data_IF_346738424733
#
_entry.id   IF_346738424733
#
_cell.length_a   1.000
_cell.length_b   1.000
_cell.length_c   1.000
_cell.angle_alpha   90.00
_cell.angle_beta   90.00
_cell.angle_gamma   90.00
#
_symmetry.space_group_name_H-M   'P 1'
#
loop_
_entity.id
_entity.type
_entity.pdbx_description
1 polymer ?
#
# COMPACT_ATOMS: atom_id res chain seq x y z
N UNK A 1 17.93 -7.07 10.40
CA UNK A 1 18.27 -7.57 11.93
C UNK A 1 19.58 -7.89 12.19
N UNK A 2 20.53 -8.16 11.67
CA UNK A 2 21.48 -8.46 11.81
C UNK A 2 23.04 -7.54 12.15
N UNK A 3 22.95 -6.69 10.93
CA UNK A 3 23.46 -5.65 11.35
C UNK A 3 22.57 -4.71 12.57
N UNK A 4 21.88 -4.58 13.01
CA UNK A 4 21.25 -3.60 13.93
C UNK A 4 21.64 -4.31 15.17
N UNK A 5 21.65 -5.59 15.28
CA UNK A 5 22.07 -6.31 16.37
C UNK A 5 23.31 -6.30 16.89
N UNK A 6 24.07 -7.08 15.25
CA UNK A 6 26.06 -6.32 15.99
C UNK A 6 26.20 -4.90 15.88
N UNK A 7 25.51 -3.96 15.46
CA UNK A 7 25.76 -2.69 16.30
C UNK A 7 25.58 -2.69 17.45
N UNK A 8 24.25 -2.97 17.96
CA UNK A 8 23.90 -2.64 19.43
C UNK A 8 24.77 -3.48 20.27
N UNK A 9 25.16 -4.93 20.11
CA UNK A 9 26.08 -5.67 20.75
C UNK A 9 27.08 -4.70 20.97
N UNK A 10 27.59 -4.42 20.12
CA UNK A 10 29.32 -3.83 19.81
C UNK A 10 28.82 -2.16 20.85
N UNK A 11 28.18 -1.66 21.22
CA UNK A 11 27.58 -0.60 22.00
C UNK A 11 27.78 -0.58 23.31
N UNK A 12 27.38 -1.88 23.87
CA UNK A 12 26.94 -2.56 25.05
C UNK A 12 28.15 -2.64 26.17
N UNK A 13 28.10 -1.52 27.09
CA UNK A 13 29.75 -1.93 28.13
C UNK A 13 29.66 -3.03 28.92
N UNK A 14 30.55 -3.40 29.39
CA UNK A 14 30.56 -4.94 30.20
C UNK A 14 29.57 -4.71 31.05
N UNK A 15 28.95 -4.08 31.52
CA UNK A 15 28.36 -3.91 32.72
C UNK A 15 26.72 -3.88 32.15
N UNK A 16 25.98 -4.07 31.19
CA UNK A 16 25.16 -4.36 30.39
C UNK A 16 25.06 -5.27 29.36
N UNK A 17 24.27 -6.32 29.48
CA UNK A 17 23.86 -7.49 28.55
C UNK A 17 22.49 -6.89 27.99
N UNK A 18 22.68 -6.95 25.96
CA UNK A 18 21.53 -6.98 25.78
C UNK A 18 20.98 -8.22 24.62
N UNK A 19 19.72 -8.26 24.53
CA UNK A 19 18.99 -9.03 23.74
C UNK A 19 18.39 -8.67 22.62
N UNK A 20 18.63 -8.81 21.63
CA UNK A 20 18.14 -8.12 20.34
C UNK A 20 16.88 -9.25 19.93
N UNK A 21 15.51 -9.10 20.09
CA UNK A 21 14.63 -9.89 19.34
C UNK A 21 13.79 -9.49 18.40
N UNK A 22 14.06 -10.41 17.02
CA UNK A 22 13.12 -9.73 15.74
C UNK A 22 11.97 -9.92 16.49
N UNK A 23 10.94 -8.93 15.71
CA UNK A 23 9.35 -9.57 16.16
C UNK A 23 8.86 -9.46 14.61
N UNK A 24 8.83 -8.15 14.22
CA UNK A 24 8.04 -8.04 12.68
C UNK A 24 8.91 -7.59 11.33
N UNK A 25 8.44 -8.28 10.21
CA UNK A 25 9.69 -7.78 9.02
C UNK A 25 8.56 -7.81 7.83
N UNK A 26 8.77 -7.40 6.73
CA UNK A 26 8.14 -7.03 5.39
C UNK A 26 9.07 -6.70 4.78
N UNK A 27 9.15 -7.57 3.35
CA UNK A 27 9.71 -6.85 2.04
C UNK A 27 9.30 -5.69 1.55
N UNK A 28 9.70 -4.85 1.02
CA UNK A 28 9.31 -3.46 0.07
C UNK A 28 8.52 -4.26 -1.25
N UNK A 29 7.31 -3.44 -1.87
CA UNK A 29 6.92 -4.17 -2.87
C UNK A 29 6.89 -2.65 -3.69
N UNK A 30 7.32 -3.24 -5.67
CA UNK A 30 7.02 -1.54 -6.19
C UNK A 30 5.79 -2.71 -7.32
N UNK A 31 4.63 -1.89 -6.96
CA UNK A 31 3.60 -2.91 -8.07
C UNK A 31 3.40 -1.94 -9.76
N UNK A 32 3.23 -2.42 -10.67
CA UNK A 32 3.64 -1.98 -12.12
C UNK A 32 2.21 -1.41 -12.16
N UNK A 33 2.72 0.04 -12.72
CA UNK A 33 1.73 0.95 -13.56
C UNK A 33 1.35 1.04 -15.14
N UNK A 34 1.69 -0.05 -15.86
CA UNK A 34 1.55 -0.27 -17.29
C UNK A 34 0.39 -1.38 -17.31
N UNK A 35 0.10 -2.19 -15.77
CA UNK A 35 -0.69 -3.03 -16.01
C UNK A 35 -2.12 -2.74 -16.32
N UNK A 36 -3.00 -3.84 -17.00
CA UNK A 36 -4.34 -3.31 -17.34
C UNK A 36 -5.39 -3.33 -16.40
N UNK A 37 -4.93 -3.71 -14.82
CA UNK A 37 -5.59 -3.76 -13.33
C UNK A 37 -5.16 -2.11 -13.20
N UNK A 38 -4.17 -1.74 -13.09
CA UNK A 38 -3.67 -0.31 -13.13
C UNK A 38 -4.46 0.57 -13.84
N UNK A 39 -4.68 0.52 -15.40
CA UNK A 39 -5.10 1.76 -15.80
C UNK A 39 -6.91 1.65 -15.77
N UNK A 40 -7.55 0.55 -15.31
CA UNK A 40 -8.54 0.31 -14.94
C UNK A 40 -8.68 1.22 -13.51
N UNK A 41 -8.23 1.19 -12.88
CA UNK A 41 -7.95 1.85 -11.16
C UNK A 41 -7.56 3.43 -11.61
N UNK A 42 -6.60 3.80 -12.55
CA UNK A 42 -6.54 5.49 -12.91
C UNK A 42 -7.67 5.74 -14.03
N UNK A 43 -8.40 5.15 -14.82
CA UNK A 43 -9.27 5.38 -15.15
C UNK A 43 -10.69 6.12 -14.02
N UNK A 44 -10.77 4.81 -13.60
CA UNK A 44 -11.85 4.61 -12.40
C UNK A 44 -11.90 6.25 -11.45
N UNK A 45 -10.55 6.42 -10.81
CA UNK A 45 -10.55 7.56 -10.50
C UNK A 45 -10.76 8.63 -10.80
N UNK A 46 -10.33 8.70 -11.97
CA UNK A 46 -10.00 9.98 -12.90
C UNK A 46 -11.80 10.38 -13.20
N UNK A 47 -12.47 9.09 -13.07
CA UNK A 47 -14.08 9.35 -13.73
C UNK A 47 -14.73 9.68 -12.35
N UNK A 48 -14.64 9.56 -11.23
CA UNK A 48 -14.83 9.95 -9.96
C UNK A 48 -15.00 11.52 -9.17
N UNK A 49 -13.47 11.41 -9.82
CA UNK A 49 -13.10 12.61 -8.96
C UNK A 49 -12.22 13.54 -9.94
N UNK A 50 -12.90 13.36 -11.33
CA UNK A 50 -12.72 14.44 -12.60
C UNK A 50 -11.51 14.79 -12.69
N UNK A 51 -9.91 14.12 -11.86
CA UNK A 51 -8.67 14.59 -12.15
C UNK A 51 -8.18 13.41 -12.58
N UNK A 52 -7.09 13.18 -13.13
CA UNK A 52 -5.82 11.67 -13.55
C UNK A 52 -5.25 11.74 -12.27
N UNK A 53 -5.28 10.71 -11.39
CA UNK A 53 -4.72 10.30 -10.32
C UNK A 53 -3.16 10.34 -10.60
N UNK A 54 -2.52 10.55 -9.45
CA UNK A 54 -0.95 10.40 -9.93
C UNK A 54 -0.66 8.89 -8.85
N UNK A 55 0.34 8.32 -9.50
CA UNK A 55 1.06 7.32 -9.03
C UNK A 55 1.99 7.80 -7.72
N UNK A 56 1.95 7.17 -6.71
CA UNK A 56 2.47 7.63 -5.75
C UNK A 56 3.13 6.26 -5.01
N UNK A 57 3.99 6.23 -4.07
CA UNK A 57 4.93 5.54 -3.09
C UNK A 57 4.46 5.91 -1.79
N UNK A 58 4.31 5.08 -0.47
CA UNK A 58 4.29 5.11 0.58
C UNK A 58 5.55 4.82 1.30
N UNK A 59 5.61 5.61 2.85
CA UNK A 59 6.43 5.11 3.38
C UNK A 59 6.04 4.04 4.19
N UNK A 60 4.40 3.69 4.63
CA UNK A 60 3.85 2.86 5.33
C UNK A 60 4.32 1.15 4.98
N UNK A 61 3.52 0.17 5.62
CA UNK A 61 4.15 -1.05 5.20
C UNK A 61 2.89 -2.18 5.02
N UNK A 62 2.58 -2.70 4.50
CA UNK A 62 1.29 -3.80 3.87
C UNK A 62 2.15 -4.85 3.45
N UNK A 63 2.95 -5.66 4.51
CA UNK A 63 3.74 -6.78 4.01
C UNK A 63 3.30 -8.41 3.13
N UNK A 64 1.87 -8.13 3.42
CA UNK A 64 1.31 -9.53 2.18
C UNK A 64 0.91 -8.83 0.91
N UNK A 65 1.11 -7.82 0.43
CA UNK A 65 0.98 -7.38 -1.28
C UNK A 65 2.46 -8.10 -1.50
N UNK A 66 3.31 -7.62 -1.02
CA UNK A 66 4.72 -8.55 -1.12
C UNK A 66 4.60 -10.07 -1.30
N UNK A 67 3.50 -10.83 -0.33
CA UNK A 67 3.24 -12.02 -0.75
C UNK A 67 2.62 -12.34 -1.24
N UNK A 68 1.64 -11.51 -1.93
CA UNK A 68 0.91 -12.24 -2.98
C UNK A 68 1.82 -11.92 -4.23
N UNK A 69 2.46 -11.69 -4.98
CA UNK A 69 3.50 -11.55 -5.56
C UNK A 69 4.15 -12.82 -6.07
N UNK A 70 5.20 -12.83 -4.70
CA UNK A 70 6.16 -14.16 -4.32
C UNK A 70 5.04 -15.39 -4.45
N UNK A 71 4.17 -15.39 -3.65
CA UNK A 71 3.57 -16.60 -3.65
C UNK A 71 2.43 -16.77 -4.54
N UNK A 72 1.57 -15.82 -4.83
CA UNK A 72 0.55 -16.49 -6.30
C UNK A 72 1.11 -15.97 -7.62
N UNK A 73 2.50 -14.96 -7.46
CA UNK A 73 2.99 -14.85 -8.74
C UNK A 73 1.37 -13.63 -9.22
N UNK A 74 0.84 -13.20 -8.68
CA UNK A 74 -0.34 -12.17 -8.58
C UNK A 74 0.22 -10.59 -8.16
N UNK A 75 0.18 -9.31 -8.80
CA UNK A 75 0.48 -8.09 -8.70
C UNK A 75 -1.05 -7.93 -8.16
N UNK A 76 -0.85 -6.75 -6.61
CA UNK A 76 -1.65 -5.91 -6.75
C UNK A 76 -2.10 -4.71 -6.81
N UNK A 77 -3.53 -4.12 -7.03
CA UNK A 77 -3.73 -2.79 -7.59
C UNK A 77 -3.91 -2.29 -6.03
N UNK A 78 -3.13 -1.02 -5.40
CA UNK A 78 -3.28 -0.39 -4.26
C UNK A 78 -4.07 0.72 -4.82
N UNK A 79 -5.35 0.91 -4.15
CA UNK A 79 -6.20 2.12 -4.47
C UNK A 79 -6.27 2.51 -3.04
N UNK A 80 -5.98 3.98 -2.85
CA UNK A 80 -6.21 4.89 -1.46
C UNK A 80 -7.47 5.50 -1.92
N UNK A 81 -7.92 5.85 -0.97
CA UNK A 81 -9.33 6.61 -0.42
C UNK A 81 -8.91 7.56 0.45
N UNK A 82 -8.10 7.57 1.58
CA UNK A 82 -8.04 8.31 2.79
C UNK A 82 -6.84 9.75 2.30
N UNK A 83 -7.32 10.49 3.31
CA UNK A 83 -6.04 11.62 3.45
C UNK A 83 -5.15 11.65 3.98
N UNK A 84 -3.84 11.74 4.24
CA UNK A 84 -2.83 12.20 4.99
C UNK A 84 -3.10 12.58 6.42
N UNK A 85 -4.60 13.19 6.68
CA UNK A 85 -5.05 13.80 8.07
C UNK A 85 -6.11 12.95 8.30
N UNK A 86 -5.99 12.22 8.01
CA UNK A 86 -7.06 11.52 8.54
C UNK A 86 -6.25 10.52 9.50
N UNK A 87 -5.43 10.74 9.46
CA UNK A 87 -4.11 10.21 10.43
C UNK A 87 -4.31 9.20 11.37
N UNK A 88 -4.15 7.72 10.61
CA UNK A 88 -4.03 6.63 10.92
C UNK A 88 -3.17 6.47 11.77
N UNK A 89 -3.81 5.27 12.93
CA UNK A 89 -2.78 4.83 14.48
C UNK A 89 -2.48 6.62 15.37
N UNK A 90 -3.33 7.62 14.90
CA UNK A 90 -3.63 8.91 16.14
C UNK A 90 -4.74 8.87 16.53
N UNK A 91 -4.57 9.74 17.44
CA UNK A 91 -5.46 10.16 18.17
C UNK A 91 -6.75 10.60 16.99
N UNK A 92 -7.91 10.80 17.49
CA UNK A 92 -8.86 11.90 16.70
C UNK A 92 -9.23 10.92 14.89
N UNK A 93 -8.08 9.71 14.52
CA UNK A 93 -8.37 9.18 13.24
C UNK A 93 -9.58 9.03 13.07
N UNK A 94 -9.64 10.01 11.73
CA UNK A 94 -11.35 10.31 11.24
C UNK A 94 -10.82 9.67 9.68
N UNK A 95 -11.90 9.92 8.99
CA UNK A 95 -12.73 9.12 7.43
C UNK A 95 -13.28 10.55 6.96
N UNK A 96 -13.40 11.18 5.85
CA UNK A 96 -14.00 11.81 5.11
C UNK A 96 -14.98 11.39 4.54
N UNK A 97 -16.50 11.97 5.09
CA UNK A 97 -17.51 11.09 4.00
C UNK A 97 -17.48 10.95 2.80
N UNK A 98 -16.70 12.64 2.17
CA UNK A 98 -16.51 12.83 1.16
C UNK A 98 -16.05 11.48 0.07
N UNK A 99 -15.04 11.45 0.51
CA UNK A 99 -13.94 10.25 0.45
C UNK A 99 -14.29 8.77 0.62
N UNK A 100 -15.19 8.47 1.80
CA UNK A 100 -16.24 7.66 1.64
C UNK A 100 -17.06 7.17 0.70
N UNK A 101 -17.80 8.31 0.30
CA UNK A 101 -18.70 7.93 -1.28
C UNK A 101 -17.86 7.55 -2.61
N UNK A 102 -17.24 8.82 -2.39
CA UNK A 102 -16.18 8.79 -3.85
C UNK A 102 -15.93 7.01 -3.55
N UNK A 103 -15.42 6.51 -2.52
CA UNK A 103 -14.60 4.92 -2.84
C UNK A 103 -15.59 3.67 -3.05
N UNK A 104 -16.94 4.15 -2.85
CA UNK A 104 -18.07 3.34 -2.85
C UNK A 104 -18.54 3.85 -4.44
N UNK A 105 -18.13 4.58 -4.82
CA UNK A 105 -18.86 5.43 -6.46
C UNK A 105 -17.64 4.64 -7.22
N UNK A 106 -16.47 4.24 -6.81
CA UNK A 106 -15.47 4.43 -7.59
C UNK A 106 -15.09 2.60 -7.68
N UNK A 107 -15.19 2.06 -6.93
CA UNK A 107 -15.14 0.46 -6.98
C UNK A 107 -15.75 -0.18 -8.41
N UNK A 108 -17.01 0.20 -8.56
CA UNK A 108 -18.06 -0.22 -9.29
C UNK A 108 -17.34 0.36 -10.93
N UNK A 109 -16.86 1.30 -10.93
CA UNK A 109 -16.48 1.95 -12.22
C UNK A 109 -15.03 1.35 -12.24
N UNK A 110 -13.82 0.63 -11.28
CA UNK A 110 -12.99 -0.61 -11.78
C UNK A 110 -12.94 -1.52 -12.09
N UNK A 111 -14.36 -2.27 -11.65
CA UNK A 111 -14.57 -3.39 -12.24
C UNK A 111 -15.02 -3.38 -13.14
N UNK A 112 -16.33 -2.40 -13.49
CA UNK A 112 -16.14 -1.72 -15.32
C UNK A 112 -15.78 -2.04 -16.24
N UNK A 113 -14.15 -1.40 -15.83
CA UNK A 113 -13.51 -1.28 -17.04
C UNK A 113 -12.52 -2.19 -17.02
N UNK A 114 -11.96 -2.38 -15.74
CA UNK A 114 -11.28 -3.86 -16.08
C UNK A 114 -11.64 -5.13 -16.46
N UNK A 115 -13.36 -5.06 -17.06
CA UNK A 115 -13.66 -6.31 -17.31
C UNK A 115 -13.82 -5.69 -18.87
N UNK A 116 -13.87 -4.13 -19.38
CA UNK A 116 -14.12 -3.79 -20.53
C UNK A 116 -12.83 -3.87 -21.06
N UNK A 117 -11.48 -3.67 -20.81
CA UNK A 117 -9.88 -3.73 -21.10
C UNK A 117 -9.39 -4.96 -20.78
N UNK A 118 -10.29 -5.93 -20.27
CA UNK A 118 -9.61 -7.24 -20.24
C UNK A 118 -9.95 -8.14 -21.46
N UNK A 119 -11.29 -7.79 -21.91
CA UNK A 119 -11.78 -7.86 -23.44
C UNK A 119 -11.16 -7.52 -24.41
N UNK A 120 -11.18 -6.74 -24.58
CA UNK A 120 -9.78 -6.07 -25.47
C UNK A 120 -8.36 -6.55 -25.69
N UNK A 121 -8.46 -7.04 -24.66
CA UNK A 121 -6.39 -8.06 -24.78
C UNK A 121 -6.72 -9.80 -25.23
#
# INVERSE_FOLDING_TARGET
>A
ERLFQKHFEKLAPRSVKVRVSAHHGGYPVVVPTDSVEYKAAEKAMETTFGKKPLPQRGGGSIPIVAMFDQVLKAKSVLMGFGLDSDDIHSPNEHYGLFNYYKGIETIPYFYRYYAEMKKKK
#
